data_IF_858865960707
#
_entry.id   IF_858865960707
#
_cell.length_a   1.000
_cell.length_b   1.000
_cell.length_c   1.000
_cell.angle_alpha   90.00
_cell.angle_beta   90.00
_cell.angle_gamma   90.00
#
_symmetry.space_group_name_H-M   'P 1'
#
loop_
_entity.id
_entity.type
_entity.pdbx_description
1 polymer ?
#
# COMPACT_ATOMS: atom_id res chain seq x y z
N UNK A 1 17.08 4.43 -16.56
CA UNK A 1 16.39 5.33 -15.58
C UNK A 1 16.44 4.48 -14.51
N UNK A 2 16.60 4.61 -13.21
CA UNK A 2 16.60 3.61 -11.89
C UNK A 2 14.88 3.88 -11.63
N UNK A 3 14.47 2.88 -11.44
CA UNK A 3 13.06 2.80 -10.89
C UNK A 3 13.38 2.89 -9.69
N UNK A 4 12.20 3.41 -8.80
CA UNK A 4 12.70 3.50 -6.89
C UNK A 4 11.43 2.79 -6.66
N UNK A 5 11.42 1.64 -6.59
CA UNK A 5 10.01 0.53 -6.01
C UNK A 5 10.04 0.83 -4.46
N UNK A 6 9.39 1.18 -4.02
CA UNK A 6 8.84 1.26 -2.81
C UNK A 6 8.52 0.62 -1.98
N UNK A 7 8.60 0.00 -0.50
CA UNK A 7 7.37 -0.75 0.38
C UNK A 7 8.03 -0.12 1.82
N UNK A 8 5.92 0.37 1.92
CA UNK A 8 5.71 1.41 2.83
C UNK A 8 5.61 0.53 3.76
N UNK A 9 5.75 -0.11 5.17
CA UNK A 9 5.13 -0.09 6.39
C UNK A 9 4.17 0.30 6.88
N UNK A 10 2.87 -0.29 6.83
CA UNK A 10 1.71 0.69 7.80
C UNK A 10 1.70 -0.07 8.92
N UNK A 11 2.27 1.13 9.89
CA UNK A 11 2.25 0.83 11.41
C UNK A 11 1.17 1.83 11.66
N UNK A 12 -0.14 1.43 11.89
CA UNK A 12 -1.42 1.87 12.73
C UNK A 12 -2.29 1.03 12.46
N UNK A 13 -2.79 -0.01 11.43
CA UNK A 13 -4.03 -0.74 11.06
C UNK A 13 -4.42 -1.84 12.02
N UNK A 14 -3.24 -2.45 12.96
CA UNK A 14 -3.25 -3.18 13.96
C UNK A 14 -3.61 -2.37 15.18
N UNK A 15 -3.04 -1.68 15.34
CA UNK A 15 -2.91 -0.90 16.85
C UNK A 15 -4.20 -0.70 17.64
N UNK A 16 -5.21 -0.02 16.55
CA UNK A 16 -6.80 0.10 16.97
C UNK A 16 -7.87 -1.20 17.64
N UNK A 17 -7.25 -2.46 17.10
CA UNK A 17 -7.26 -3.56 17.61
C UNK A 17 -6.89 -4.46 19.08
N UNK A 18 -5.85 -3.86 19.42
CA UNK A 18 -4.73 -4.00 20.32
C UNK A 18 -5.03 -3.10 21.73
N UNK A 19 -5.45 -2.00 21.27
CA UNK A 19 -5.56 -1.03 22.76
C UNK A 19 -7.31 -1.17 23.33
N UNK A 20 -7.98 -1.76 22.67
CA UNK A 20 -9.70 -1.80 22.79
C UNK A 20 -9.30 -3.22 23.67
N UNK A 21 -8.91 -3.76 23.72
CA UNK A 21 -8.63 -5.35 23.56
C UNK A 21 -7.69 -5.44 25.19
N UNK A 22 -7.39 -4.34 25.91
CA UNK A 22 -7.00 -4.21 27.30
C UNK A 22 -5.29 -5.32 27.45
N UNK A 23 -4.86 -5.44 26.53
CA UNK A 23 -3.49 -6.59 26.40
C UNK A 23 -2.63 -5.03 26.03
N UNK A 24 -2.09 -5.11 27.54
CA UNK A 24 -1.20 -4.15 28.11
C UNK A 24 0.54 -4.87 27.68
N UNK A 25 1.14 -4.51 26.68
CA UNK A 25 2.46 -4.95 26.75
C UNK A 25 2.62 -5.40 25.30
N UNK A 26 2.73 -5.77 24.33
CA UNK A 26 2.22 -6.30 23.21
C UNK A 26 3.45 -4.97 22.46
N UNK A 27 4.75 -5.13 22.95
CA UNK A 27 5.69 -4.40 21.99
C UNK A 27 5.68 -5.13 20.80
N UNK A 28 5.44 -4.29 19.98
CA UNK A 28 5.33 -4.12 18.54
C UNK A 28 6.83 -4.47 18.20
N UNK A 29 7.41 -5.93 18.00
CA UNK A 29 8.35 -6.91 17.70
C UNK A 29 8.32 -6.57 16.45
N UNK A 30 9.45 -6.40 15.57
CA UNK A 30 9.41 -6.69 14.39
C UNK A 30 9.29 -7.98 13.82
N UNK A 31 8.13 -8.53 13.09
CA UNK A 31 8.01 -9.80 12.84
C UNK A 31 8.77 -10.35 12.31
N UNK A 32 9.62 -11.19 12.86
CA UNK A 32 11.32 -12.00 12.56
C UNK A 32 10.60 -13.47 12.27
N UNK A 33 10.03 -13.95 11.05
CA UNK A 33 10.06 -14.77 10.35
C UNK A 33 9.21 -15.46 9.73
N UNK A 34 7.83 -14.18 9.46
CA UNK A 34 6.89 -14.69 8.46
C UNK A 34 7.13 -13.67 7.30
N UNK A 35 6.82 -14.40 6.18
CA UNK A 35 6.31 -13.64 4.70
C UNK A 35 5.84 -12.08 5.26
N UNK A 36 6.04 -11.98 4.64
CA UNK A 36 5.14 -10.35 4.69
C UNK A 36 3.89 -10.20 3.38
N UNK A 37 2.89 -9.70 3.57
CA UNK A 37 1.80 -9.64 3.00
C UNK A 37 1.62 -8.08 1.94
N UNK A 38 1.88 -8.45 1.26
CA UNK A 38 2.03 -7.29 0.15
C UNK A 38 1.03 -6.62 -0.80
N UNK A 39 0.34 -5.50 -0.48
CA UNK A 39 -0.23 -4.92 -1.35
C UNK A 39 0.20 -4.16 -1.99
N UNK A 40 -0.08 -4.43 -3.62
CA UNK A 40 0.47 -3.47 -4.70
C UNK A 40 -0.20 -2.61 -5.26
N UNK A 41 -0.47 -1.98 -5.63
CA UNK A 41 -0.71 -0.24 -5.59
C UNK A 41 -0.29 0.62 -7.10
N UNK A 42 -1.56 0.67 -8.03
CA UNK A 42 -1.05 1.03 -8.79
C UNK A 42 -1.98 2.28 -9.75
N UNK A 43 -1.76 3.81 -9.28
CA UNK A 43 -2.43 4.71 -9.81
C UNK A 43 -1.82 5.61 -10.51
N UNK A 44 -2.42 6.28 -11.68
CA UNK A 44 -2.54 7.12 -12.79
C UNK A 44 -3.18 8.47 -12.21
N UNK A 45 -3.04 9.31 -12.84
CA UNK A 45 -3.74 10.28 -12.72
C UNK A 45 -4.12 10.52 -13.92
N UNK A 46 -3.59 10.38 -15.09
CA UNK A 46 -4.35 10.29 -16.85
C UNK A 46 -2.99 9.03 -17.17
N UNK A 47 -3.97 8.23 -18.26
CA UNK A 47 -3.29 6.90 -18.66
C UNK A 47 -3.05 7.71 -19.81
N UNK A 48 -1.52 7.85 -20.48
CA UNK A 48 -0.93 8.08 -21.46
C UNK A 48 0.18 7.44 -21.99
N UNK A 49 0.54 7.47 -23.61
CA UNK A 49 1.63 6.33 -23.61
C UNK A 49 3.63 6.64 -23.17
N UNK A 50 2.95 8.36 -22.86
CA UNK A 50 4.27 8.35 -22.08
C UNK A 50 4.40 8.15 -20.80
N UNK A 51 3.55 7.92 -19.87
CA UNK A 51 2.80 7.02 -18.64
C UNK A 51 3.64 5.14 -18.61
N UNK A 52 4.28 5.24 -18.08
CA UNK A 52 4.87 3.38 -17.54
C UNK A 52 3.45 2.88 -17.52
N UNK A 53 3.19 1.85 -18.24
CA UNK A 53 1.44 1.34 -18.23
C UNK A 53 1.23 0.40 -16.42
N UNK A 54 0.22 0.34 -16.64
CA UNK A 54 -0.56 -0.32 -15.28
C UNK A 54 0.24 -1.09 -15.13
N UNK A 55 0.24 -2.47 -15.87
CA UNK A 55 0.99 -3.74 -16.56
C UNK A 55 2.13 -3.75 -16.43
N UNK A 56 2.84 -2.84 -16.59
CA UNK A 56 4.40 -2.63 -16.88
C UNK A 56 4.44 -2.40 -15.01
N UNK A 57 4.06 -1.60 -14.51
CA UNK A 57 4.34 -1.01 -12.86
C UNK A 57 3.69 -2.13 -12.21
N UNK A 58 3.03 -2.89 -12.25
CA UNK A 58 2.48 -4.39 -11.58
C UNK A 58 3.79 -5.51 -11.72
N UNK A 59 3.85 -5.48 -13.05
CA UNK A 59 4.91 -6.70 -13.25
C UNK A 59 6.21 -5.96 -12.25
N UNK A 60 6.90 -4.81 -12.11
CA UNK A 60 7.98 -4.51 -11.80
C UNK A 60 7.53 -4.17 -10.38
N UNK A 61 6.47 -4.21 -9.66
CA UNK A 61 5.84 -4.53 -8.21
C UNK A 61 5.74 -5.83 -7.88
N UNK A 62 5.97 -6.90 -8.62
CA UNK A 62 5.41 -8.13 -8.52
C UNK A 62 6.66 -8.55 -8.25
N UNK A 63 7.53 -8.60 -9.46
CA UNK A 63 9.54 -9.18 -8.94
C UNK A 63 9.93 -8.30 -8.09
N UNK A 64 9.59 -7.40 -7.06
CA UNK A 64 9.94 -6.79 -5.90
C UNK A 64 9.30 -7.69 -4.92
N UNK A 65 8.06 -7.90 -4.89
CA UNK A 65 7.29 -8.61 -3.79
C UNK A 65 8.47 -10.37 -3.93
N UNK A 66 8.65 -10.97 -5.10
CA UNK A 66 9.10 -11.95 -5.14
C UNK A 66 10.37 -12.15 -5.09
N UNK A 67 11.14 -10.77 -4.82
CA UNK A 67 12.62 -11.15 -4.43
C UNK A 67 12.65 -11.10 -3.41
N UNK A 68 11.78 -10.34 -2.60
CA UNK A 68 12.06 -9.83 -0.96
C UNK A 68 10.83 -10.94 -0.45
N UNK A 69 10.35 -12.07 -1.22
CA UNK A 69 9.86 -12.97 -0.31
C UNK A 69 8.49 -12.58 0.29
N UNK A 70 7.69 -11.78 -0.13
CA UNK A 70 6.31 -11.00 0.29
C UNK A 70 5.45 -11.95 -0.61
N UNK A 71 4.27 -12.33 -0.20
CA UNK A 71 3.05 -12.75 -0.57
C UNK A 71 2.08 -11.53 -0.97
N UNK A 72 1.81 -11.70 -2.12
CA UNK A 72 1.00 -10.73 -2.84
C UNK A 72 -0.70 -11.11 -2.45
N UNK A 73 -1.36 -10.05 -1.59
CA UNK A 73 -2.26 -10.53 -0.95
C UNK A 73 -3.59 -9.64 -1.90
N UNK A 74 -2.88 -8.97 -3.16
CA UNK A 74 -3.56 -7.99 -3.58
C UNK A 74 -3.46 -7.23 -4.38
N UNK A 75 -4.25 -6.58 -5.44
CA UNK A 75 -3.82 -5.37 -6.39
C UNK A 75 -4.83 -4.18 -6.48
N UNK A 76 -4.50 -2.88 -5.44
CA UNK A 76 -5.09 -1.82 -6.19
C UNK A 76 -5.07 -1.18 -7.07
N UNK A 77 -6.00 -0.97 -8.15
CA UNK A 77 -5.55 -0.23 -9.48
C UNK A 77 -6.57 0.86 -9.25
N UNK A 78 -6.01 2.13 -9.74
CA UNK A 78 -6.96 3.38 -9.07
C UNK A 78 -6.51 4.22 -10.80
N UNK A 79 -7.15 3.83 -11.76
CA UNK A 79 -6.34 5.15 -13.08
C UNK A 79 -7.55 6.17 -13.03
N UNK A 80 -7.05 6.97 -13.56
CA UNK A 80 -7.75 8.37 -13.70
C UNK A 80 -7.80 9.25 -12.19
N UNK A 81 -7.07 8.71 -11.34
CA UNK A 81 -7.16 9.26 -10.16
C UNK A 81 -5.46 10.19 -9.89
N UNK A 82 -6.44 11.57 -9.22
CA UNK A 82 -5.37 12.65 -8.84
C UNK A 82 -4.32 12.08 -7.70
N UNK A 83 -2.96 11.78 -7.78
CA UNK A 83 -2.34 11.73 -6.88
C UNK A 83 -2.46 13.17 -5.62
N UNK A 84 -3.26 14.12 -5.46
CA UNK A 84 -3.45 14.63 -4.42
C UNK A 84 -4.95 13.93 -3.55
N UNK A 85 -5.53 12.89 -4.18
CA UNK A 85 -6.42 12.12 -3.30
C UNK A 85 -6.06 11.44 -1.95
N UNK A 86 -7.18 11.34 -0.91
CA UNK A 86 -6.51 10.40 0.02
C UNK A 86 -6.41 9.14 -0.12
N UNK A 87 -5.44 8.42 -0.19
CA UNK A 87 -5.76 6.65 -0.55
C UNK A 87 -6.68 6.23 0.11
N UNK A 88 -7.41 6.83 0.97
CA UNK A 88 -8.41 5.89 1.60
C UNK A 88 -9.81 6.22 1.39
N UNK A 89 -9.93 7.61 0.57
CA UNK A 89 -10.73 7.85 0.15
C UNK A 89 -11.48 7.21 -0.44
N UNK A 90 -12.81 6.63 0.14
CA UNK A 90 -13.67 5.14 -0.26
C UNK A 90 -14.49 5.48 -1.57
N UNK A 91 -14.72 6.81 -2.21
CA UNK A 91 -15.67 7.40 -3.28
C UNK A 91 -14.83 7.76 -4.27
N UNK A 92 -13.59 7.78 -3.84
CA UNK A 92 -12.10 8.39 -5.02
C UNK A 92 -11.35 7.24 -5.70
N UNK A 93 -11.16 5.95 -4.58
CA UNK A 93 -10.24 5.26 -4.60
C UNK A 93 -10.53 4.07 -4.03
N UNK A 94 -11.67 3.60 -4.42
CA UNK A 94 -12.85 2.69 -3.72
C UNK A 94 -12.09 0.85 -3.59
N UNK A 95 -10.63 0.62 -4.93
CA UNK A 95 -10.03 -0.37 -4.94
C UNK A 95 -8.55 -0.53 -3.28
N UNK A 96 -8.47 0.53 -3.22
CA UNK A 96 -7.56 0.19 -2.10
C UNK A 96 -8.20 0.73 -0.98
N UNK A 97 -9.39 1.36 -0.78
CA UNK A 97 -10.14 1.64 0.47
C UNK A 97 -10.76 0.41 0.96
N UNK A 98 -10.90 -0.90 -0.27
CA UNK A 98 -11.52 -2.10 0.96
C UNK A 98 -10.82 -2.41 1.95
N UNK A 99 -9.28 -2.62 2.23
CA UNK A 99 -8.27 -3.02 2.98
C UNK A 99 -8.62 -2.11 4.54
N UNK A 100 -8.87 -0.85 4.35
CA UNK A 100 -9.26 -0.13 5.70
C UNK A 100 -10.50 -0.90 6.47
N UNK A 101 -11.56 -0.88 5.40
CA UNK A 101 -12.97 -1.21 5.36
C UNK A 101 -13.36 -3.11 6.26
N UNK A 102 -11.70 -3.61 6.00
CA UNK A 102 -11.82 -4.66 6.62
C UNK A 102 -12.65 -5.79 5.72
N UNK A 103 -12.65 -5.14 4.30
CA UNK A 103 -13.36 -6.13 3.19
C UNK A 103 -12.54 -6.72 2.47
N UNK A 104 -11.32 -6.96 2.67
CA UNK A 104 -10.16 -7.76 1.57
C UNK A 104 -9.34 -8.10 3.13
N UNK A 105 -8.24 -9.26 2.27
CA UNK A 105 -7.29 -10.09 2.94
C UNK A 105 -6.23 -9.02 3.76
N UNK A 106 -5.85 -8.84 5.55
CA UNK A 106 -5.36 -7.47 5.76
C UNK A 106 -4.00 -7.75 4.91
N UNK A 107 -2.96 -6.94 4.86
CA UNK A 107 -1.34 -6.47 4.13
C UNK A 107 -0.66 -5.97 5.36
N UNK A 108 0.61 -6.10 5.19
CA UNK A 108 1.80 -5.36 6.01
C UNK A 108 2.54 -4.46 5.38
N UNK A 109 2.62 -4.28 4.24
CA UNK A 109 3.30 -3.44 3.43
C UNK A 109 2.72 -3.11 2.07
N UNK A 110 2.55 -2.02 1.52
CA UNK A 110 1.97 -1.51 0.13
C UNK A 110 3.76 -1.16 -0.52
N UNK A 111 3.08 -1.78 -1.62
CA UNK A 111 4.17 -1.77 -2.71
C UNK A 111 3.56 -0.79 -3.72
N UNK A 112 4.62 0.24 -4.35
CA UNK A 112 4.03 1.25 -5.48
C UNK A 112 5.39 0.96 -5.88
N UNK A 113 5.23 1.30 -7.23
CA UNK A 113 6.38 1.76 -8.49
C UNK A 113 7.02 2.92 -8.46
N UNK A 114 6.08 4.26 -7.73
CA UNK A 114 6.73 5.16 -6.73
C UNK A 114 5.99 5.30 -5.65
N UNK A 115 6.66 6.16 -4.74
CA UNK A 115 5.84 7.07 -3.59
C UNK A 115 4.63 7.91 -4.06
N UNK A 116 4.84 8.37 -4.98
CA UNK A 116 4.05 9.48 -5.80
C UNK A 116 3.07 8.87 -6.44
N UNK A 117 2.62 7.75 -6.46
CA UNK A 117 1.63 6.77 -6.48
C UNK A 117 0.99 6.30 -5.54
N UNK A 118 1.57 6.35 -4.26
CA UNK A 118 0.40 6.19 -3.37
C UNK A 118 -0.01 7.28 -2.86
N UNK A 119 0.29 8.77 -2.66
CA UNK A 119 0.25 10.26 -2.37
C UNK A 119 1.36 11.24 -2.64
N UNK A 120 0.75 12.10 -2.71
CA UNK A 120 1.85 13.19 -2.84
C UNK A 120 1.30 14.45 -1.99
N UNK A 121 0.77 14.10 -0.87
CA UNK A 121 0.56 14.58 0.16
C UNK A 121 1.05 14.34 1.29
N UNK A 122 1.72 15.44 2.19
CA UNK A 122 2.60 14.83 3.35
C UNK A 122 1.18 14.57 4.28
N UNK A 123 0.15 15.20 4.75
CA UNK A 123 -0.85 14.88 5.49
C UNK A 123 -1.25 13.56 5.25
N UNK A 124 -1.73 13.02 3.70
CA UNK A 124 -1.85 11.52 3.60
C UNK A 124 -0.89 10.18 3.88
N UNK A 125 0.57 10.99 3.71
CA UNK A 125 1.53 10.35 4.14
C UNK A 125 1.51 10.13 5.59
N UNK A 126 1.33 10.84 6.35
CA UNK A 126 1.27 10.55 7.79
C UNK A 126 0.46 9.80 8.66
N UNK A 127 -0.81 9.48 8.03
CA UNK A 127 -1.91 8.69 7.86
C UNK A 127 -1.30 7.37 8.00
N UNK A 128 -0.51 6.73 7.03
CA UNK A 128 0.31 5.50 6.97
C UNK A 128 0.75 5.06 7.92
N UNK A 129 1.80 5.69 8.48
CA UNK A 129 2.81 5.69 9.30
C UNK A 129 2.47 5.94 10.95
N UNK A 130 0.70 6.16 11.05
CA UNK A 130 0.84 6.92 12.38
C UNK A 130 -0.81 5.91 12.19
#
# INVERSE_FOLDING_TARGET
MGVTVVAVPVVGLIGRLVHDAGLGGARLQPWKGETKRALIVTRLSRATEAATSPERQMEICQGLCDDRGYEVVGHAEDLDVSGSVDPFDRKRRPNIARWPANEAEPFDVIVVYRVDRLTRSLRHHQKLVH
#
